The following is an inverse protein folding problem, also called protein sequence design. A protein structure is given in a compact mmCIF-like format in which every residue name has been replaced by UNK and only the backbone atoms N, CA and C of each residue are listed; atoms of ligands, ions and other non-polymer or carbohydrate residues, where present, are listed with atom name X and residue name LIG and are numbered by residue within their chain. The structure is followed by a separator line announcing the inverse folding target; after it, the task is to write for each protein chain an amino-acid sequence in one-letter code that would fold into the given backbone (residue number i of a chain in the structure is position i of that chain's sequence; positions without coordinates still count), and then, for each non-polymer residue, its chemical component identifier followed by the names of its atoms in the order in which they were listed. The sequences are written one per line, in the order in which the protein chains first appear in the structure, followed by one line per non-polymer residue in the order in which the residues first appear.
data_IF_262966860047
#
_entry.id   IF_262966860047
#
_cell.length_a   1.000
_cell.length_b   1.000
_cell.length_c   1.000
_cell.angle_alpha   90.00
_cell.angle_beta   90.00
_cell.angle_gamma   90.00
#
_symmetry.space_group_name_H-M   'P 1'
#
loop_
_entity.id
_entity.type
_entity.pdbx_description
1 polymer ?
#
# COMPACT_ATOMS: atom_id res chain seq x y z
N UNK A 1 -17.01 -16.87 6.97
CA UNK A 1 -16.40 -15.50 6.54
C UNK A 1 -15.62 -14.90 7.89
N UNK A 2 -14.02 -15.36 7.93
CA UNK A 2 -13.43 -14.95 8.67
C UNK A 2 -11.82 -14.51 8.45
N UNK A 3 -11.39 -14.14 8.65
CA UNK A 3 -9.93 -12.80 9.04
C UNK A 3 -8.73 -13.82 8.36
N UNK A 4 -8.89 -14.50 7.34
CA UNK A 4 -7.41 -15.37 6.87
C UNK A 4 -7.54 -15.44 5.24
N UNK A 5 -8.07 -14.22 4.64
CA UNK A 5 -7.46 -13.50 3.20
C UNK A 5 -6.10 -12.83 3.46
N UNK A 6 -5.66 -12.57 4.11
CA UNK A 6 -4.86 -11.59 3.84
C UNK A 6 -3.79 -12.11 3.90
N UNK A 7 -3.47 -13.99 3.89
CA UNK A 7 -2.49 -14.63 4.39
C UNK A 7 -2.43 -15.38 3.18
N UNK A 8 -3.14 -15.85 2.03
CA UNK A 8 -3.97 -17.19 1.75
C UNK A 8 -3.19 -16.55 -0.10
N UNK A 9 -3.30 -15.89 -0.52
CA UNK A 9 -2.99 -15.98 -2.11
C UNK A 9 -2.76 -14.22 -2.34
N UNK A 10 -2.05 -13.81 -2.26
CA UNK A 10 -1.53 -12.91 -2.98
C UNK A 10 -0.91 -13.45 -4.59
N UNK A 11 -2.59 -13.44 -5.15
CA UNK A 11 -1.66 -13.08 -6.97
C UNK A 11 -1.05 -12.62 -6.98
N UNK A 12 0.04 -13.01 -7.45
CA UNK A 12 1.28 -11.70 -7.87
C UNK A 12 0.44 -10.95 -8.68
N UNK A 13 0.78 -9.38 -8.80
CA UNK A 13 0.30 -8.67 -9.25
C UNK A 13 -0.18 -8.62 -11.02
N UNK A 14 0.46 -9.77 -11.51
CA UNK A 14 0.17 -9.82 -13.24
C UNK A 14 -0.90 -10.94 -13.18
N UNK A 15 -1.17 -11.53 -12.53
CA UNK A 15 -2.17 -12.70 -12.27
C UNK A 15 -3.77 -11.91 -12.08
N UNK A 16 -3.39 -10.66 -11.89
CA UNK A 16 -4.55 -10.05 -11.22
C UNK A 16 -5.07 -9.30 -12.80
N UNK A 17 -6.53 -8.85 -13.40
CA UNK A 17 -6.70 -7.72 -14.06
C UNK A 17 -6.52 -6.57 -13.70
N UNK A 18 -6.97 -5.76 -14.82
CA UNK A 18 -6.22 -4.19 -15.04
C UNK A 18 -7.09 -3.70 -13.59
N UNK A 19 -8.67 -3.63 -13.60
CA UNK A 19 -9.19 -3.07 -12.30
C UNK A 19 -8.70 -3.60 -11.21
N UNK A 20 -8.61 -4.91 -11.03
CA UNK A 20 -7.84 -5.53 -9.59
C UNK A 20 -5.99 -4.40 -9.16
N UNK A 21 -5.70 -4.53 -10.15
CA UNK A 21 -4.35 -4.13 -10.13
C UNK A 21 -4.31 -2.42 -9.65
N UNK A 22 -5.32 -1.65 -10.42
CA UNK A 22 -5.62 -0.33 -10.02
C UNK A 22 -6.23 -0.59 -8.94
N UNK A 23 -7.11 -1.42 -8.21
CA UNK A 23 -7.18 -1.20 -6.79
C UNK A 23 -6.38 -1.59 -5.91
N UNK A 24 -5.53 -2.61 -6.36
CA UNK A 24 -4.05 -2.91 -5.39
C UNK A 24 -3.60 -1.47 -5.42
N UNK A 25 -2.88 -0.54 -6.20
CA UNK A 25 -2.21 0.25 -6.33
C UNK A 25 -2.93 1.56 -5.63
N UNK A 26 -4.07 2.10 -5.88
CA UNK A 26 -4.77 2.71 -4.98
C UNK A 26 -4.47 2.69 -3.38
N UNK A 27 -5.27 1.26 -2.71
CA UNK A 27 -5.27 0.70 -1.40
C UNK A 27 -3.88 1.03 -0.76
N UNK A 28 -2.88 0.63 -1.54
CA UNK A 28 -1.25 0.60 -1.22
C UNK A 28 -1.04 2.68 -1.07
N UNK A 29 -1.86 3.49 -2.20
CA UNK A 29 -1.03 4.34 -1.70
C UNK A 29 -2.04 4.63 -1.20
N UNK A 30 -3.30 4.42 -0.53
CA UNK A 30 -3.85 5.26 0.68
C UNK A 30 -3.32 4.71 1.89
N UNK A 31 -3.03 3.79 2.19
CA UNK A 31 -2.34 3.13 3.13
C UNK A 31 -1.06 3.89 3.57
N UNK A 32 -0.32 3.87 3.09
CA UNK A 32 1.20 4.89 2.71
C UNK A 32 0.64 6.03 2.78
N UNK A 33 -0.25 6.66 2.66
CA UNK A 33 -1.02 8.21 2.71
C UNK A 33 -1.17 7.96 4.82
N UNK A 34 -1.89 7.15 4.84
CA UNK A 34 -2.72 7.12 6.25
C UNK A 34 -1.22 6.74 7.34
N UNK A 35 -0.66 6.12 7.09
CA UNK A 35 1.04 5.72 7.58
C UNK A 35 2.25 7.27 7.39
N UNK A 36 1.92 7.86 6.71
CA UNK A 36 2.49 9.26 6.70
C UNK A 36 2.08 10.67 7.38
N UNK A 37 0.95 10.16 7.74
CA UNK A 37 0.22 10.70 8.61
C UNK A 37 0.09 10.70 9.85
N UNK A 38 0.42 9.65 10.02
CA UNK A 38 0.33 9.45 11.45
C UNK A 38 2.12 9.32 11.94
N UNK A 39 2.72 8.79 11.16
CA UNK A 39 4.21 9.47 11.44
C UNK A 39 4.63 10.40 11.37
N UNK A 40 4.29 11.65 10.99
CA UNK A 40 4.14 12.88 10.93
C UNK A 40 3.76 13.80 12.19
N UNK A 41 2.24 12.70 12.40
CA UNK A 41 1.82 13.36 14.53
C UNK A 41 2.86 12.78 15.28
N UNK A 42 3.82 11.55 14.88
CA UNK A 42 4.40 11.26 16.07
C UNK A 42 5.91 11.97 15.51
N UNK A 43 6.31 13.27 15.04
CA UNK A 43 7.47 13.98 14.45
C UNK A 43 8.66 12.46 13.53
N UNK A 44 8.04 11.32 13.28
CA UNK A 44 8.93 10.97 12.08
C UNK A 44 8.62 11.32 11.00
N UNK A 45 9.16 12.71 10.54
CA UNK A 45 9.29 13.39 9.71
C UNK A 45 9.63 12.38 8.11
N UNK A 46 11.18 12.13 8.77
CA UNK A 46 11.71 11.61 7.18
C UNK A 46 10.70 9.96 6.49
N UNK A 47 9.61 9.37 7.60
CA UNK A 47 9.36 8.48 6.80
C UNK A 47 7.83 9.12 6.39
N UNK A 48 7.24 10.14 7.26
CA UNK A 48 6.07 10.83 6.37
C UNK A 48 6.37 10.96 4.93
N UNK A 49 7.75 11.53 4.78
CA UNK A 49 7.90 12.29 3.53
C UNK A 49 8.30 11.05 2.49
N UNK A 50 8.85 10.25 2.72
CA UNK A 50 9.28 8.84 1.77
C UNK A 50 8.10 8.18 1.55
N UNK A 51 7.15 7.78 2.53
CA UNK A 51 5.57 7.23 2.25
C UNK A 51 4.79 7.89 1.68
N UNK A 52 4.36 9.76 1.52
CA UNK A 52 4.14 10.47 0.70
C UNK A 52 4.60 10.44 -0.90
N UNK A 53 6.16 10.40 -0.51
CA UNK A 53 6.28 10.46 -2.19
C UNK A 53 5.96 9.33 -2.71
N UNK A 54 6.20 8.27 -2.30
CA UNK A 54 5.43 6.86 -2.70
C UNK A 54 4.19 6.95 -2.76
N UNK A 55 2.98 7.12 -2.15
CA UNK A 55 1.83 7.13 -2.53
C UNK A 55 1.95 8.15 -4.18
N UNK A 56 2.24 9.40 -3.99
CA UNK A 56 1.58 10.38 -5.26
C UNK A 56 2.27 10.02 -5.66
N UNK A 57 3.67 8.92 -6.05
CA UNK A 57 4.53 8.00 -7.78
C UNK A 57 3.47 7.44 -8.11
N UNK A 58 2.63 6.38 -7.08
CA UNK A 58 1.80 5.14 -7.53
C UNK A 58 0.38 5.69 -7.72
N UNK A 59 -0.09 6.72 -7.05
CA UNK A 59 -1.54 7.51 -7.80
C UNK A 59 -1.35 8.48 -9.51
N UNK A 60 -0.13 8.73 -9.54
CA UNK A 60 -0.06 9.65 -10.58
C UNK A 60 0.44 8.88 -11.67
N UNK A 61 0.77 7.22 -11.56
CA UNK A 61 1.12 6.15 -12.40
C UNK A 61 0.71 4.99 -12.51
N UNK A 62 -0.85 4.80 -11.67
CA UNK A 62 -1.40 4.14 -11.74
C UNK A 62 -2.30 3.22 -12.73
N UNK A 63 -2.63 4.24 -13.58
CA UNK A 63 -3.33 3.92 -14.89
C UNK A 63 -1.98 3.03 -15.94
N UNK A 64 -0.66 3.48 -16.10
CA UNK A 64 0.59 2.74 -16.58
C UNK A 64 0.79 1.40 -16.02
N UNK A 65 1.08 1.46 -14.83
CA UNK A 65 1.42 0.85 -13.93
C UNK A 65 0.71 -0.96 -13.86
N UNK A 66 -0.98 -0.93 -14.33
CA UNK A 66 -1.95 -1.31 -13.98
C UNK A 66 -2.06 -2.02 -15.62
N UNK A 67 -1.72 -1.60 -16.89
CA UNK A 67 -1.74 -1.71 -18.05
C UNK A 67 -0.23 -2.06 -18.89
N UNK A 68 0.68 -1.26 -19.01
CA UNK A 68 1.23 -1.45 -19.42
C UNK A 68 2.94 -2.18 -18.80
N UNK A 69 3.38 -1.60 -18.12
CA UNK A 69 4.12 -1.80 -16.76
C UNK A 69 4.29 -2.63 -15.64
N UNK A 70 3.84 -4.12 -16.06
CA UNK A 70 3.48 -4.51 -14.63
C UNK A 70 4.88 -4.99 -14.32
N UNK A 71 6.09 -5.24 -14.63
CA UNK A 71 7.50 -5.74 -13.98
C UNK A 71 7.79 -4.26 -13.25
N UNK A 72 7.42 -3.26 -13.10
CA UNK A 72 7.47 -1.89 -12.36
C UNK A 72 6.58 -1.90 -11.27
N UNK A 73 5.59 -2.19 -11.86
CA UNK A 73 4.39 -2.07 -10.81
C UNK A 73 4.76 -3.33 -9.45
N UNK A 74 4.81 -4.62 -10.11
CA UNK A 74 5.53 -5.94 -8.79
C UNK A 74 6.88 -4.84 -8.17
N UNK A 75 7.35 -4.35 -8.56
CA UNK A 75 8.39 -3.92 -7.94
C UNK A 75 7.98 -2.68 -6.94
N UNK A 76 6.83 -2.07 -7.57
CA UNK A 76 6.31 -0.88 -6.61
C UNK A 76 5.69 -1.22 -5.50
N UNK A 77 4.94 -2.19 -5.89
CA UNK A 77 4.30 -2.97 -4.79
C UNK A 77 5.18 -3.50 -3.30
N UNK A 78 6.05 -4.64 -4.24
CA UNK A 78 7.07 -5.14 -3.28
C UNK A 78 7.81 -3.82 -2.16
N UNK A 79 8.16 -2.82 -2.79
CA UNK A 79 8.92 -1.89 -2.26
C UNK A 79 7.89 -1.11 -0.82
N UNK A 80 6.77 -0.67 -1.53
CA UNK A 80 5.66 0.06 -0.55
C UNK A 80 5.44 -1.13 0.28
N UNK A 81 5.23 -2.00 -0.01
CA UNK A 81 4.34 -3.35 1.31
C UNK A 81 5.94 -3.51 2.31
N UNK A 82 6.96 -3.10 1.70
CA UNK A 82 7.96 -3.14 2.69
C UNK A 82 8.10 -2.19 3.66
N UNK A 83 7.54 -0.90 3.26
CA UNK A 83 8.39 0.28 3.58
C UNK A 83 6.74 0.52 5.10
N UNK A 84 5.47 -0.23 4.67
CA UNK A 84 4.18 -0.07 5.07
C UNK A 84 4.88 -1.48 6.23
N UNK A 85 5.18 -2.76 6.00
CA UNK A 85 5.47 -3.37 6.90
C UNK A 85 6.75 -3.07 7.72
N UNK A 86 7.65 -2.15 8.14
CA UNK A 86 8.62 -1.23 8.87
C UNK A 86 7.76 -0.51 9.37
N UNK A 87 7.12 0.43 8.82
CA UNK A 87 6.24 1.33 10.34
C UNK A 87 4.93 0.48 10.75
N UNK A 88 4.34 -0.52 10.88
CA UNK A 88 3.77 -1.43 11.70
C UNK A 88 4.66 -2.35 12.67
N UNK A 89 5.66 -2.78 12.37
CA UNK A 89 6.63 -2.98 13.30
C UNK A 89 7.41 -2.09 14.17
N UNK A 90 7.28 -0.55 14.20
CA UNK A 90 7.87 0.08 15.04
C UNK A 90 6.34 0.93 15.86
N UNK A 91 5.32 0.67 15.16
CA UNK A 91 3.95 0.76 15.16
C UNK A 91 2.72 -0.49 15.74
N UNK A 92 3.20 -1.08 16.70
CA UNK A 92 2.33 -1.89 16.85
C UNK A 92 0.66 -1.93 16.78
N UNK A 93 -0.20 -2.50 15.49
CA UNK A 93 -0.99 -2.09 15.33
C UNK A 93 -2.15 -1.50 16.06
N UNK A 94 -2.46 -0.11 16.41
CA UNK A 94 -4.51 0.25 16.82
C UNK A 94 -4.74 -0.44 15.40
N UNK A 95 -5.12 -1.12 16.48
CA UNK A 95 -6.23 -2.41 15.19
C UNK A 95 -7.17 -1.30 14.82
N UNK A 96 -7.57 -0.84 13.45
CA UNK A 96 -8.39 -0.28 13.09
C UNK A 96 -9.80 -1.08 12.73
N UNK A 97 -10.58 -0.87 13.81
CA UNK A 97 -11.65 -1.21 14.00
C UNK A 97 -12.75 -0.80 12.74
N UNK A 98 -12.83 -1.16 11.24
CA UNK A 98 -13.87 -1.31 9.88
C UNK A 98 -15.02 -1.87 10.44
N UNK A 99 -15.26 -0.80 11.94
CA UNK A 99 -16.93 -1.46 12.22
C UNK A 99 -17.95 -0.82 9.85
N UNK A 100 -18.04 -1.92 9.87
CA UNK A 100 -19.15 -2.08 8.84
C UNK A 100 -20.26 -2.22 9.07
N UNK A 101 -21.38 -1.53 9.42
CA UNK A 101 -22.60 -1.36 9.46
C UNK A 101 -23.45 -1.36 8.29
#
# INVERSE_FOLDING_TARGET
MSDIEMEGNLKNIRDLSVSEREEVLANIADTLEGSAQEALMEGNESFATTSRTMASAIKENADELARDNLDIADQVVQQALNVIAQFRMTHPCRVVNTTLH
#
